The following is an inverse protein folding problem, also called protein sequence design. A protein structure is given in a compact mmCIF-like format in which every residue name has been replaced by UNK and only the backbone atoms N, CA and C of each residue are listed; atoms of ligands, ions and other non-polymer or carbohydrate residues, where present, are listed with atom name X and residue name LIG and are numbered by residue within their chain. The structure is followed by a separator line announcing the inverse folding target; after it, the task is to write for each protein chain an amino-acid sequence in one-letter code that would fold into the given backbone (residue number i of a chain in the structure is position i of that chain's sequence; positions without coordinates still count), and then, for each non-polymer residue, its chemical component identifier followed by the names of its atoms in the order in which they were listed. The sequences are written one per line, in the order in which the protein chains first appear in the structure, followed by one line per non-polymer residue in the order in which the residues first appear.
data_IF_803341269715
#
_entry.id   IF_803341269715
#
_cell.length_a   1.000
_cell.length_b   1.000
_cell.length_c   1.000
_cell.angle_alpha   90.00
_cell.angle_beta   90.00
_cell.angle_gamma   90.00
#
_symmetry.space_group_name_H-M   'P 1'
#
loop_
_entity.id
_entity.type
_entity.pdbx_description
1 polymer ?
#
# COMPACT_ATOMS: atom_id res chain seq x y z
N UNK A 1 -1.10 -14.18 -13.91
CA UNK A 1 0.06 -14.29 -12.62
C UNK A 1 -0.09 -13.61 -11.21
N UNK A 2 0.02 -13.65 -10.25
CA UNK A 2 -0.65 -13.17 -9.21
C UNK A 2 0.78 -13.10 -8.53
N UNK A 3 0.88 -11.87 -7.85
CA UNK A 3 1.91 -11.43 -6.68
C UNK A 3 1.11 -12.97 -5.67
N UNK A 4 2.64 -13.65 -4.80
CA UNK A 4 2.87 -14.63 -3.48
C UNK A 4 3.19 -14.22 -2.53
N UNK A 5 2.60 -13.83 -1.38
CA UNK A 5 3.11 -13.54 -0.29
C UNK A 5 3.89 -14.72 0.20
N UNK A 6 4.86 -15.02 -0.03
CA UNK A 6 5.02 -16.37 0.31
C UNK A 6 5.51 -16.59 2.06
N UNK A 7 6.15 -14.96 2.93
CA UNK A 7 6.13 -15.14 4.25
C UNK A 7 5.56 -14.07 4.43
N UNK A 8 4.55 -13.50 5.76
CA UNK A 8 4.37 -12.55 6.62
C UNK A 8 4.37 -12.80 8.02
N UNK A 9 5.36 -12.08 8.62
CA UNK A 9 5.36 -12.26 9.77
C UNK A 9 4.74 -11.06 10.88
N UNK A 10 3.80 -11.13 11.77
CA UNK A 10 3.30 -9.40 12.40
C UNK A 10 3.84 -9.92 13.84
N UNK A 11 4.94 -9.11 13.67
CA UNK A 11 6.00 -9.03 15.41
C UNK A 11 5.12 -7.89 16.29
N UNK A 12 3.95 -6.71 15.80
CA UNK A 12 3.78 -5.36 16.77
C UNK A 12 2.38 -5.83 16.32
N UNK A 13 2.12 -5.10 17.53
CA UNK A 13 0.24 -4.92 17.66
C UNK A 13 -0.05 -3.79 16.43
N UNK A 14 -1.18 -4.03 15.44
CA UNK A 14 -2.23 -3.22 14.42
C UNK A 14 -3.06 -3.21 15.25
N UNK A 15 -3.93 -2.05 15.27
CA UNK A 15 -5.28 -1.93 15.47
C UNK A 15 -6.07 -2.55 14.29
N UNK A 16 -5.51 -1.96 12.96
CA UNK A 16 -6.01 -2.58 11.69
C UNK A 16 -4.64 -2.85 10.66
N UNK A 17 -4.61 -3.94 10.28
CA UNK A 17 -3.89 -4.28 9.01
C UNK A 17 -4.81 -5.12 7.81
N UNK A 18 -4.91 -4.43 6.47
CA UNK A 18 -5.31 -4.71 5.88
C UNK A 18 -4.16 -4.77 4.08
N UNK A 19 -4.67 -5.10 2.90
CA UNK A 19 -4.52 -5.55 2.04
C UNK A 19 -5.43 -4.75 0.84
N UNK A 20 -5.34 -3.94 0.38
CA UNK A 20 -5.91 -3.68 -1.14
C UNK A 20 -5.79 -3.86 -2.33
N UNK A 21 -6.59 -4.40 -3.34
CA UNK A 21 -6.31 -4.57 -4.54
C UNK A 21 -6.71 -2.86 -5.16
N UNK A 22 -5.69 -2.08 -5.53
CA UNK A 22 -5.54 -0.67 -6.08
C UNK A 22 -6.03 -0.55 -7.32
N UNK A 23 -7.77 -0.25 -7.98
CA UNK A 23 -8.11 0.25 -9.22
C UNK A 23 -7.58 1.00 -9.86
N UNK A 24 -7.74 2.06 -9.18
CA UNK A 24 -8.23 3.81 -9.43
C UNK A 24 -7.77 4.12 -7.77
N UNK A 25 -7.86 5.67 -8.27
CA UNK A 25 -7.93 6.67 -7.09
C UNK A 25 -8.69 7.87 -6.81
N UNK A 26 -9.29 8.17 -5.53
CA UNK A 26 -9.58 9.48 -5.60
C UNK A 26 -8.94 10.11 -4.53
N UNK A 27 -8.42 11.47 -5.20
CA UNK A 27 -7.78 12.29 -4.89
C UNK A 27 -8.52 13.15 -3.81
N UNK A 28 -9.78 13.31 -3.74
CA UNK A 28 -11.01 14.31 -3.11
C UNK A 28 -11.14 14.30 -2.03
N UNK A 29 -10.59 12.85 -1.64
CA UNK A 29 -10.51 11.67 -0.18
C UNK A 29 -9.41 11.48 0.08
N UNK A 30 -8.92 11.25 1.94
CA UNK A 30 -7.77 10.86 2.15
C UNK A 30 -7.73 9.86 2.45
N UNK A 31 -6.45 9.34 3.15
CA UNK A 31 -6.58 7.76 4.10
C UNK A 31 -7.02 6.43 3.20
N UNK A 32 -7.31 5.53 3.19
CA UNK A 32 -7.49 3.98 2.65
C UNK A 32 -8.95 4.45 1.72
N UNK A 33 -9.19 5.45 1.98
CA UNK A 33 -10.64 6.13 0.93
C UNK A 33 -10.14 6.64 -0.06
N UNK A 34 -8.64 6.72 -0.68
CA UNK A 34 -8.30 7.58 -1.87
C UNK A 34 -7.83 6.24 -2.77
N UNK A 35 -7.78 5.47 -2.07
CA UNK A 35 -7.48 3.93 -3.01
C UNK A 35 -8.78 2.87 -3.44
N UNK A 36 -9.44 3.17 -4.44
CA UNK A 36 -10.12 2.85 -5.16
C UNK A 36 -10.23 0.95 -5.70
N UNK A 37 -10.91 0.07 -4.76
CA UNK A 37 -10.73 -1.35 -5.17
C UNK A 37 -11.35 -2.04 -3.68
N UNK A 38 -10.95 -3.50 -3.93
CA UNK A 38 -11.32 -4.55 -2.72
C UNK A 38 -10.54 -4.43 -1.62
N UNK A 39 -10.53 -4.90 -0.58
CA UNK A 39 -9.63 -5.12 0.66
C UNK A 39 -9.91 -7.03 0.32
N UNK A 40 -8.16 -7.24 0.55
CA UNK A 40 -8.39 -8.88 0.91
C UNK A 40 -9.00 -9.44 1.78
N UNK A 41 -9.56 -10.63 1.40
CA UNK A 41 -10.02 -11.45 2.58
C UNK A 41 -9.00 -12.33 3.33
N UNK A 42 -8.05 -12.61 2.76
CA UNK A 42 -7.14 -13.25 3.41
C UNK A 42 -6.04 -12.96 4.31
N UNK A 43 -6.14 -10.72 4.08
CA UNK A 43 -4.99 -10.26 4.61
C UNK A 43 -6.31 -9.28 6.13
N UNK A 44 -5.51 -9.55 7.25
CA UNK A 44 -6.61 -8.89 8.34
C UNK A 44 -5.45 -8.73 9.09
N UNK A 45 -6.39 -7.99 10.53
CA UNK A 45 -5.23 -7.99 11.67
C UNK A 45 -5.51 -9.13 12.61
N UNK A 46 -5.64 -10.08 12.56
CA UNK A 46 -5.55 -11.60 13.02
C UNK A 46 -4.37 -12.45 12.80
N UNK A 47 -3.79 -11.77 11.15
CA UNK A 47 -2.50 -12.55 11.19
C UNK A 47 -1.35 -12.39 12.18
N UNK A 48 -0.58 -13.47 12.56
CA UNK A 48 0.76 -13.48 12.85
C UNK A 48 1.76 -14.20 12.16
N UNK A 49 1.55 -14.53 11.55
CA UNK A 49 2.36 -15.40 10.38
C UNK A 49 1.88 -16.60 9.67
N UNK A 50 1.93 -16.26 8.08
CA UNK A 50 0.81 -17.22 7.24
C UNK A 50 2.03 -16.72 6.14
N UNK A 51 1.73 -17.99 5.28
CA UNK A 51 3.04 -18.10 3.99
C UNK A 51 1.67 -18.57 2.61
N UNK A 52 2.45 -18.61 1.85
CA UNK A 52 2.54 -18.81 0.48
C UNK A 52 0.26 -17.99 0.55
N UNK A 53 0.60 -16.91 0.88
CA UNK A 53 -0.96 -16.30 0.32
C UNK A 53 -0.47 -15.83 -0.92
N UNK A 54 -1.85 -16.30 -2.47
CA UNK A 54 -2.05 -16.10 -3.55
C UNK A 54 -2.87 -15.01 -3.65
N UNK A 55 -2.32 -13.59 -4.23
CA UNK A 55 -3.01 -12.58 -4.03
C UNK A 55 -4.28 -12.52 -5.32
N UNK A 56 -4.50 -13.29 -5.51
CA UNK A 56 -5.77 -13.78 -6.87
C UNK A 56 -7.28 -13.61 -6.40
N UNK A 57 -7.60 -13.14 -5.60
CA UNK A 57 -8.88 -12.23 -5.56
C UNK A 57 -9.49 -11.30 -6.11
N UNK A 58 -8.83 -10.75 -6.68
CA UNK A 58 -8.98 -9.77 -7.80
C UNK A 58 -8.08 -9.54 -8.92
N UNK A 59 -8.20 -8.72 -10.16
CA UNK A 59 -7.36 -8.39 -10.72
C UNK A 59 -6.97 -7.14 -10.22
N UNK A 60 -5.33 -6.49 -10.16
CA UNK A 60 -5.20 -5.21 -9.76
C UNK A 60 -3.84 -4.84 -10.72
N UNK A 61 -3.92 -3.62 -11.35
CA UNK A 61 -2.42 -3.18 -11.22
C UNK A 61 -1.02 -2.89 -10.10
N UNK A 62 -1.87 -2.20 -8.69
CA UNK A 62 -1.69 -2.01 -7.54
C UNK A 62 -2.12 -2.37 -6.42
N UNK A 63 -1.55 -3.02 -5.37
CA UNK A 63 -1.21 -3.03 -3.79
C UNK A 63 -0.82 -2.56 -3.03
N UNK A 64 -1.76 -2.32 -2.10
CA UNK A 64 -1.15 -1.42 -0.92
C UNK A 64 -1.74 -2.32 0.43
N UNK A 65 -0.45 -2.56 0.91
CA UNK A 65 -0.40 -3.31 2.19
C UNK A 65 -0.65 -1.84 3.60
N UNK A 66 -1.27 -1.83 4.59
CA UNK A 66 -1.38 -1.08 5.41
C UNK A 66 -1.72 -1.59 6.69
N UNK A 67 -0.66 -1.36 7.68
CA UNK A 67 -0.87 -1.75 9.21
C UNK A 67 -1.05 -0.59 9.88
N UNK A 68 -1.78 0.22 11.04
CA UNK A 68 -2.36 1.16 11.64
C UNK A 68 -1.71 0.52 13.12
N UNK A 69 -0.68 1.12 13.43
CA UNK A 69 0.24 0.62 14.96
C UNK A 69 -1.13 0.79 16.06
N UNK A 70 -1.10 -0.01 17.54
CA UNK A 70 -1.32 0.42 18.32
C UNK A 70 -0.24 0.23 19.25
N UNK A 71 -0.03 1.44 20.50
CA UNK A 71 -0.67 2.39 20.47
C UNK A 71 -0.43 3.19 18.41
N UNK A 72 -1.42 4.02 18.87
CA UNK A 72 -1.41 5.11 17.69
C UNK A 72 -0.49 6.02 17.36
N UNK A 73 0.72 5.69 17.12
CA UNK A 73 1.62 6.14 16.61
C UNK A 73 2.24 6.47 15.27
N UNK A 74 1.93 7.04 14.47
CA UNK A 74 2.39 7.59 13.02
C UNK A 74 3.00 6.41 12.07
N UNK A 75 4.63 7.37 12.90
CA UNK A 75 6.05 6.50 13.42
C UNK A 75 5.75 4.80 12.87
N UNK A 76 5.13 4.42 13.45
CA UNK A 76 5.19 3.31 13.45
C UNK A 76 3.99 2.08 12.67
N UNK A 77 3.32 3.01 11.77
CA UNK A 77 2.67 2.78 10.75
C UNK A 77 2.69 1.51 9.82
N UNK A 78 2.82 0.21 9.42
CA UNK A 78 3.29 0.04 8.06
C UNK A 78 2.78 -0.11 6.67
N UNK A 79 3.54 0.74 6.00
CA UNK A 79 2.92 0.87 4.32
C UNK A 79 4.03 0.48 3.28
N UNK A 80 3.61 -0.32 2.59
CA UNK A 80 3.84 -0.85 1.63
C UNK A 80 3.24 -1.04 0.54
N UNK A 81 3.71 0.04 -0.92
CA UNK A 81 2.94 -0.09 -1.80
C UNK A 81 3.84 -1.17 -2.72
N UNK A 82 2.76 -1.69 -3.91
CA UNK A 82 3.59 -2.86 -4.88
C UNK A 82 2.75 -2.91 -6.19
N UNK A 83 3.36 -3.42 -7.51
CA UNK A 83 3.01 -3.77 -8.66
C UNK A 83 3.12 -5.34 -8.97
N UNK A 84 2.57 -5.97 -9.79
CA UNK A 84 3.05 -7.59 -10.17
C UNK A 84 4.30 -6.84 -10.97
N UNK A 85 5.25 -7.68 -10.64
CA UNK A 85 6.52 -7.83 -11.49
C UNK A 85 6.90 -9.36 -11.51
N UNK A 86 6.73 -9.98 -12.62
CA UNK A 86 7.53 -11.47 -12.61
C UNK A 86 8.73 -11.46 -12.21
N UNK A 87 9.18 -12.59 -11.62
CA UNK A 87 10.66 -12.76 -11.26
C UNK A 87 11.34 -11.98 -10.77
N UNK A 88 10.56 -10.69 -10.11
CA UNK A 88 10.73 -9.75 -8.93
C UNK A 88 10.51 -10.56 -7.51
N UNK A 89 10.97 -9.62 -6.42
CA UNK A 89 10.54 -10.29 -5.32
C UNK A 89 10.96 -8.95 -4.14
N UNK A 90 10.00 -8.88 -3.99
CA UNK A 90 10.43 -7.52 -2.03
C UNK A 90 10.62 -8.62 -1.23
N UNK A 91 11.61 -8.29 -0.38
CA UNK A 91 11.82 -8.35 1.34
C UNK A 91 11.69 -7.26 2.19
N UNK A 92 10.96 -7.28 2.69
CA UNK A 92 10.74 -5.95 3.96
C UNK A 92 10.65 -6.65 5.27
N UNK A 93 11.45 -5.93 6.31
CA UNK A 93 11.35 -6.23 7.76
C UNK A 93 11.53 -4.73 8.30
N UNK A 94 10.13 -4.06 8.82
CA UNK A 94 10.52 -2.77 8.94
C UNK A 94 8.68 -2.38 10.01
N UNK A 95 8.66 -1.91 10.74
CA UNK A 95 7.61 -1.39 11.43
C UNK A 95 7.06 -2.42 12.55
N UNK A 96 7.38 -3.78 12.83
CA UNK A 96 6.80 -4.83 13.40
C UNK A 96 6.51 -5.16 12.24
N UNK A 97 6.45 -5.90 10.67
CA UNK A 97 6.43 -6.47 9.38
C UNK A 97 7.34 -6.92 8.65
N UNK A 98 7.26 -8.72 9.08
CA UNK A 98 8.20 -9.03 8.26
C UNK A 98 7.86 -9.66 7.33
N UNK A 99 8.03 -9.44 5.59
CA UNK A 99 7.18 -9.82 4.41
C UNK A 99 8.02 -9.97 3.28
N UNK A 100 8.54 -11.16 2.55
CA UNK A 100 8.46 -11.35 1.30
C UNK A 100 7.00 -11.79 0.53
N UNK A 101 7.52 -11.03 -0.63
CA UNK A 101 6.55 -10.97 -2.11
C UNK A 101 6.95 -11.41 -2.82
N UNK A 102 6.82 -12.88 -3.94
CA UNK A 102 7.29 -13.06 -5.55
C UNK A 102 6.39 -12.40 -5.73
N UNK A 103 7.01 -12.30 -6.94
CA UNK A 103 6.21 -11.79 -8.48
C UNK A 103 5.62 -9.79 -8.00
N UNK A 104 6.30 -9.47 -7.31
CA UNK A 104 6.41 -8.38 -7.10
C UNK A 104 7.70 -7.05 -6.89
N UNK A 105 7.37 -6.01 -7.23
CA UNK A 105 8.04 -5.03 -7.19
C UNK A 105 7.65 -3.48 -6.39
N UNK A 106 8.66 -3.50 -5.21
CA UNK A 106 8.04 -2.02 -4.45
C UNK A 106 8.09 -1.31 -4.93
N UNK A 107 6.87 -0.46 -4.55
CA UNK A 107 6.77 1.47 -4.76
C UNK A 107 6.93 2.16 -3.97
N UNK A 108 7.92 2.68 -3.74
CA UNK A 108 8.57 3.55 -3.22
C UNK A 108 7.51 4.65 -2.64
N UNK A 109 6.76 5.04 -1.88
CA UNK A 109 6.29 6.09 -1.71
C UNK A 109 7.08 7.45 -1.23
N UNK A 110 7.02 8.40 -2.40
CA UNK A 110 7.41 9.59 -2.62
C UNK A 110 6.63 10.72 -1.68
N UNK A 111 7.09 11.23 -0.59
CA UNK A 111 6.27 12.42 -0.28
C UNK A 111 6.70 14.00 -1.29
N UNK A 112 7.80 13.86 -1.81
CA UNK A 112 8.26 15.02 -3.16
C UNK A 112 6.98 15.41 -4.17
N UNK A 113 6.45 13.78 -4.36
CA UNK A 113 5.73 14.00 -5.59
C UNK A 113 4.09 14.86 -5.38
N UNK A 114 4.16 14.95 -4.19
CA UNK A 114 2.16 15.41 -3.57
C UNK A 114 2.58 17.23 -4.19
N UNK A 115 4.22 18.04 -4.66
CA UNK A 115 4.29 19.53 -4.67
C UNK A 115 4.28 19.22 -5.90
N UNK A 116 4.27 18.40 -7.09
CA UNK A 116 3.66 18.22 -8.30
C UNK A 116 2.58 18.18 -8.56
N UNK A 117 1.58 18.26 -7.67
CA UNK A 117 0.03 18.25 -8.26
C UNK A 117 -0.30 19.27 -7.56
N UNK A 118 -0.79 19.81 -8.68
CA UNK A 118 -1.46 20.87 -8.70
C UNK A 118 -3.37 20.89 -8.17
N UNK A 119 -3.67 20.38 -7.01
CA UNK A 119 -4.67 19.62 -6.03
C UNK A 119 -4.96 20.51 -4.85
N UNK A 120 -5.99 20.94 -4.78
CA UNK A 120 -6.47 21.48 -3.61
C UNK A 120 -5.56 21.21 -1.69
N UNK A 121 -5.97 19.86 -2.06
CA UNK A 121 -5.81 19.23 -1.10
C UNK A 121 -4.22 18.63 -0.96
N UNK A 122 -3.37 18.92 -1.75
CA UNK A 122 -1.87 18.89 -1.85
C UNK A 122 -1.26 19.64 -0.49
N UNK A 123 -1.96 20.98 -0.36
CA UNK A 123 -1.52 21.69 0.65
C UNK A 123 -2.24 21.54 1.95
N UNK A 124 -2.92 21.10 2.00
CA UNK A 124 -3.62 20.05 3.30
C UNK A 124 -2.80 19.29 4.07
N UNK A 125 -2.55 19.50 5.69
CA UNK A 125 -1.17 18.24 5.91
C UNK A 125 -1.74 17.48 6.59
N UNK A 126 -3.12 17.01 6.93
CA UNK A 126 -3.80 15.91 6.89
C UNK A 126 -3.83 15.02 5.62
N UNK A 127 -3.34 15.65 4.01
CA UNK A 127 -3.52 15.04 3.00
C UNK A 127 -1.69 14.23 2.87
N UNK A 128 -0.93 15.73 2.92
CA UNK A 128 0.17 15.28 2.19
C UNK A 128 0.67 14.67 3.01
N UNK A 129 0.75 14.61 4.88
CA UNK A 129 1.21 13.22 5.13
C UNK A 129 0.96 11.99 5.14
N UNK A 130 -0.49 12.12 4.98
CA UNK A 130 -1.08 10.44 4.67
C UNK A 130 -0.36 9.79 3.32
N UNK A 131 0.24 8.49 3.99
CA UNK A 131 0.68 7.83 2.83
C UNK A 131 -0.09 7.17 2.33
N UNK A 132 -1.01 6.90 2.23
CA UNK A 132 -2.14 6.68 1.13
C UNK A 132 -2.30 7.51 0.32
N UNK A 133 -2.38 8.38 0.66
CA UNK A 133 -3.01 9.80 0.13
C UNK A 133 -1.63 10.03 -1.06
N UNK A 134 -0.14 10.46 -0.17
CA UNK A 134 0.90 9.77 -0.81
C UNK A 134 1.09 8.88 -2.35
N UNK A 135 0.67 7.88 -2.16
CA UNK A 135 0.91 6.93 -3.11
C UNK A 135 -0.24 7.06 -4.02
N UNK A 136 -2.04 7.64 -3.70
CA UNK A 136 -2.54 7.78 -4.96
C UNK A 136 -1.81 8.86 -5.84
N UNK A 137 -1.87 10.20 -5.52
CA UNK A 137 -1.08 10.88 -5.90
C UNK A 137 0.21 10.45 -7.07
N UNK A 138 0.98 9.74 -6.32
CA UNK A 138 1.85 8.77 -7.13
C UNK A 138 1.76 8.48 -8.42
N UNK A 139 0.88 7.36 -8.24
CA UNK A 139 -0.11 6.94 -9.40
C UNK A 139 -0.53 7.80 -10.21
N UNK A 140 -1.08 8.89 -9.94
CA UNK A 140 -2.01 9.93 -10.76
C UNK A 140 -1.07 10.30 -11.72
N UNK A 141 0.40 10.61 -11.11
CA UNK A 141 1.36 11.60 -11.98
C UNK A 141 1.67 10.22 -13.15
N UNK A 142 2.24 9.09 -12.62
CA UNK A 142 2.48 8.11 -13.17
C UNK A 142 1.41 8.13 -14.75
N UNK A 143 0.46 7.39 -13.73
CA UNK A 143 -0.68 7.24 -15.25
C UNK A 143 -1.01 8.45 -16.22
N UNK A 144 -0.72 10.15 -15.54
CA UNK A 144 -0.91 10.71 -16.59
C UNK A 144 0.03 11.61 -17.29
N UNK A 145 1.03 10.99 -16.82
CA UNK A 145 2.88 11.14 -18.12
C UNK A 145 2.73 9.99 -18.68
N UNK A 146 2.52 8.92 -18.33
CA UNK A 146 2.65 7.48 -19.10
C UNK A 146 1.45 7.60 -20.34
N UNK A 147 0.71 8.70 -20.47
CA UNK A 147 -0.16 8.76 -21.90
C UNK A 147 -0.01 9.94 -22.59
N UNK A 148 1.10 10.39 -22.47
CA UNK A 148 1.95 11.64 -23.08
C UNK A 148 3.17 10.88 -23.79
#
# INVERSE_FOLDING_TARGET
MFPVIKIINVNAPFKYLWLKYVNDIDLSVHCAKCLIGEYSLKINNQIQSESDIVLDEEISQYYYLCGVSLPYRWSNNFHLAFRFKAGSSISANRNGIEIIIENAEEIKIDSHSIKKVNHFNSVIKAYFTCRNWQFANQIYLEDKYAKN
#
